data_IF_101134553342
#
_entry.id   IF_101134553342
#
_cell.length_a   1.000
_cell.length_b   1.000
_cell.length_c   1.000
_cell.angle_alpha   90.00
_cell.angle_beta   90.00
_cell.angle_gamma   90.00
#
_symmetry.space_group_name_H-M   'P 1'
#
loop_
_entity.id
_entity.type
_entity.pdbx_description
1 polymer ?
#
# COMPACT_ATOMS: atom_id res chain seq x y z
N UNK A 1 15.69 -2.57 -3.73
CA UNK A 1 16.33 -3.16 -2.62
C UNK A 1 17.69 -4.45 -2.46
N UNK A 2 18.55 -4.51 -1.70
CA UNK A 2 19.67 -5.29 -1.96
C UNK A 2 19.46 -5.94 -0.12
N UNK A 3 19.45 -6.82 0.41
CA UNK A 3 19.17 -7.55 1.67
C UNK A 3 20.49 -8.61 1.62
N UNK A 4 20.63 -9.34 2.80
CA UNK A 4 21.81 -9.97 3.07
C UNK A 4 22.27 -10.08 4.84
N UNK A 5 22.68 -11.16 4.91
CA UNK A 5 23.72 -11.57 5.96
C UNK A 5 25.09 -10.77 6.05
N UNK A 6 25.81 -9.88 6.87
CA UNK A 6 27.05 -9.96 6.92
C UNK A 6 27.82 -11.41 6.98
N UNK A 7 29.38 -11.45 6.63
CA UNK A 7 29.81 -12.52 6.14
C UNK A 7 29.95 -13.27 7.38
N UNK A 8 29.81 -12.76 8.83
CA UNK A 8 30.10 -13.64 9.87
C UNK A 8 28.85 -13.64 10.24
N UNK A 9 27.42 -13.61 9.74
CA UNK A 9 25.86 -14.14 9.97
C UNK A 9 25.59 -13.45 11.33
N UNK A 10 26.45 -11.95 11.94
CA UNK A 10 26.02 -11.11 12.73
C UNK A 10 24.68 -10.60 12.68
N UNK A 11 24.69 -9.48 11.67
CA UNK A 11 23.89 -8.77 10.99
C UNK A 11 23.49 -9.13 9.41
N UNK A 12 21.96 -8.65 9.85
CA UNK A 12 21.17 -8.58 8.63
C UNK A 12 20.85 -7.07 8.21
N UNK A 13 21.52 -6.82 7.17
CA UNK A 13 21.49 -5.84 6.29
C UNK A 13 20.92 -5.60 5.00
N UNK A 14 19.64 -4.08 4.81
CA UNK A 14 18.86 -4.02 4.33
C UNK A 14 19.19 -2.85 3.71
N UNK A 15 19.31 -2.57 2.38
CA UNK A 15 19.83 -1.40 1.47
C UNK A 15 18.97 -0.84 0.30
N UNK A 16 18.20 -0.13 -0.17
CA UNK A 16 17.71 0.58 -0.79
C UNK A 16 17.97 1.83 -1.58
N UNK A 17 18.17 1.79 -2.81
CA UNK A 17 18.64 2.25 -3.80
C UNK A 17 17.58 2.87 -4.82
N UNK A 18 17.47 3.93 -5.51
CA UNK A 18 17.13 4.58 -6.51
C UNK A 18 18.44 4.85 -7.75
N UNK A 19 18.06 4.15 -9.01
CA UNK A 19 18.74 4.16 -9.91
C UNK A 19 18.56 4.65 -11.75
N UNK A 20 18.94 5.17 -11.87
CA UNK A 20 18.57 6.13 -13.46
C UNK A 20 19.86 5.57 -14.19
N UNK A 21 18.70 5.10 -15.47
CA UNK A 21 19.69 4.49 -16.29
C UNK A 21 19.35 4.89 -18.11
N UNK A 22 20.27 5.20 -18.31
CA UNK A 22 20.10 5.57 -19.80
C UNK A 22 19.77 4.36 -20.88
N UNK A 23 19.25 4.98 -22.33
CA UNK A 23 18.89 3.90 -23.32
C UNK A 23 19.86 2.63 -23.44
N UNK A 24 21.15 2.54 -23.16
CA UNK A 24 22.31 1.97 -23.17
C UNK A 24 22.56 1.16 -21.62
N UNK A 25 21.44 1.24 -20.85
CA UNK A 25 21.71 0.53 -19.56
C UNK A 25 22.63 1.20 -18.37
N UNK A 26 23.03 2.49 -19.15
CA UNK A 26 24.51 2.78 -18.20
C UNK A 26 23.67 3.75 -16.76
N UNK A 27 24.36 3.49 -15.46
CA UNK A 27 23.08 4.29 -14.46
C UNK A 27 24.18 5.91 -15.07
N UNK A 28 22.89 7.08 -15.14
CA UNK A 28 23.45 8.04 -14.99
C UNK A 28 23.14 8.99 -13.72
N UNK A 29 22.57 8.35 -12.82
CA UNK A 29 22.28 8.91 -11.88
C UNK A 29 21.04 7.84 -11.03
N UNK A 30 21.59 8.30 -9.22
CA UNK A 30 20.98 7.19 -8.57
C UNK A 30 20.83 7.92 -6.60
N UNK A 31 20.18 7.91 -5.93
CA UNK A 31 19.93 8.13 -4.92
C UNK A 31 20.43 6.53 -3.87
N UNK A 32 21.28 6.38 -3.18
CA UNK A 32 21.88 5.33 -2.44
C UNK A 32 21.30 5.61 -0.42
N UNK A 33 21.13 4.71 -0.21
CA UNK A 33 20.75 4.49 1.45
C UNK A 33 19.19 5.10 1.83
N UNK A 34 18.37 5.09 0.52
CA UNK A 34 17.14 4.87 0.82
C UNK A 34 15.95 4.42 1.77
N UNK A 35 15.95 5.10 2.78
CA UNK A 35 15.45 4.05 3.96
C UNK A 35 16.49 3.14 4.62
N UNK A 36 17.58 3.07 4.96
CA UNK A 36 18.28 2.33 5.34
C UNK A 36 17.51 1.30 6.16
N UNK A 37 17.60 -0.10 6.01
CA UNK A 37 16.91 -1.05 7.13
C UNK A 37 15.43 -1.42 7.18
N UNK A 38 14.99 -0.22 6.11
CA UNK A 38 13.58 -0.21 5.94
C UNK A 38 13.62 -1.49 4.18
N UNK A 39 12.29 -1.71 4.10
CA UNK A 39 11.53 -2.50 3.01
C UNK A 39 10.74 -1.77 2.26
N UNK A 40 11.29 -1.38 1.19
CA UNK A 40 10.20 -0.79 0.04
C UNK A 40 9.18 -1.71 -0.29
N UNK A 41 7.84 -1.20 -0.13
CA UNK A 41 6.16 -1.86 -0.45
C UNK A 41 6.13 -1.38 -1.34
N UNK A 42 5.81 -0.04 -2.07
CA UNK A 42 5.56 0.30 -3.28
C UNK A 42 6.03 1.38 -4.20
N UNK A 43 6.08 1.35 -5.29
CA UNK A 43 6.28 2.69 -5.88
C UNK A 43 5.29 3.28 -7.10
N UNK A 44 5.21 4.50 -6.95
CA UNK A 44 4.10 5.32 -8.23
C UNK A 44 5.55 6.14 -8.57
N UNK A 45 4.97 6.49 -10.20
CA UNK A 45 5.35 7.47 -11.13
C UNK A 45 4.67 8.44 -11.77
N UNK A 46 4.63 9.52 -11.82
CA UNK A 46 3.83 10.94 -12.55
C UNK A 46 4.96 11.77 -13.03
N UNK A 47 4.84 11.67 -14.53
CA UNK A 47 5.99 12.55 -14.93
C UNK A 47 7.40 12.54 -14.61
N UNK A 48 7.86 13.56 -13.91
CA UNK A 48 9.46 13.32 -13.55
C UNK A 48 9.46 13.23 -11.54
N UNK A 49 7.78 12.87 -11.08
CA UNK A 49 7.86 13.03 -9.58
C UNK A 49 8.24 11.43 -9.57
N UNK A 50 8.17 10.80 -8.75
CA UNK A 50 8.02 9.46 -8.31
C UNK A 50 7.95 9.67 -6.41
N UNK A 51 7.01 8.18 -5.82
CA UNK A 51 6.34 8.30 -4.60
C UNK A 51 6.85 6.86 -4.57
N UNK A 52 7.58 7.25 -3.01
CA UNK A 52 7.84 5.30 -2.98
C UNK A 52 7.51 5.51 -1.13
N UNK A 53 7.18 4.27 -0.63
CA UNK A 53 6.94 3.91 0.42
C UNK A 53 7.49 2.48 0.78
N UNK A 54 8.17 2.83 1.95
CA UNK A 54 9.40 1.83 2.67
C UNK A 54 8.44 1.48 4.19
N UNK A 55 9.12 0.34 4.76
CA UNK A 55 8.29 -0.18 6.00
C UNK A 55 9.60 -0.42 6.96
N UNK A 56 9.41 -0.25 7.98
CA UNK A 56 9.83 -0.94 9.32
C UNK A 56 9.15 -1.45 10.75
N UNK A 57 8.61 -0.21 10.94
CA UNK A 57 7.59 0.15 12.16
C UNK A 57 6.79 1.02 12.15
N UNK A 58 7.29 2.18 11.19
CA UNK A 58 6.35 3.54 10.50
C UNK A 58 7.09 4.11 9.56
N UNK A 59 5.77 4.28 8.58
CA UNK A 59 6.15 3.69 7.20
C UNK A 59 6.30 5.95 6.84
N UNK A 60 7.40 5.69 5.97
CA UNK A 60 7.60 7.18 5.26
C UNK A 60 7.32 6.98 4.00
N UNK A 61 5.91 7.74 3.69
CA UNK A 61 6.38 7.93 2.29
C UNK A 61 7.04 9.41 1.37
N UNK A 62 7.77 8.80 0.77
CA UNK A 62 8.85 9.66 -0.18
C UNK A 62 8.39 10.13 -0.99
N UNK A 63 8.79 11.63 -1.50
CA UNK A 63 8.76 11.72 -2.83
C UNK A 63 10.06 11.85 -3.05
N UNK A 64 9.99 12.12 -5.00
CA UNK A 64 11.63 11.90 -5.07
C UNK A 64 11.41 12.87 -6.86
N UNK A 65 12.18 14.14 -7.01
CA UNK A 65 11.89 14.83 -8.38
C UNK A 65 13.42 13.35 -9.28
N UNK A 66 13.01 13.90 -9.92
CA UNK A 66 13.64 13.16 -11.21
C UNK A 66 13.92 14.10 -12.66
N UNK A 67 13.19 15.45 -12.80
CA UNK A 67 13.56 16.45 -13.15
C UNK A 67 14.71 16.63 -13.88
N UNK A 68 15.73 16.25 -12.99
CA UNK A 68 17.17 16.01 -13.37
C UNK A 68 17.39 14.71 -13.20
N UNK A 69 17.78 14.07 -14.26
CA UNK A 69 17.67 12.86 -14.42
C UNK A 69 19.23 11.92 -13.59
N UNK A 70 20.40 13.11 -13.41
CA UNK A 70 21.82 12.77 -13.19
C UNK A 70 21.86 13.21 -11.93
N UNK A 71 20.83 13.85 -11.46
CA UNK A 71 20.93 14.58 -9.82
C UNK A 71 19.57 14.16 -9.29
N UNK A 72 19.02 12.96 -9.27
CA UNK A 72 17.52 12.74 -8.41
C UNK A 72 17.75 13.38 -6.69
N UNK A 73 16.49 13.94 -6.56
CA UNK A 73 16.59 14.56 -5.24
C UNK A 73 15.01 13.80 -4.22
N UNK A 74 15.18 13.42 -2.92
CA UNK A 74 14.38 13.32 -2.12
C UNK A 74 13.71 14.82 -2.05
N UNK A 75 12.64 15.32 -2.50
CA UNK A 75 12.10 16.21 -2.03
C UNK A 75 10.91 16.62 -0.31
N UNK A 76 10.22 15.29 -0.96
CA UNK A 76 9.55 15.25 0.85
C UNK A 76 9.66 13.61 1.27
N UNK A 77 8.90 14.02 2.51
CA UNK A 77 9.07 12.62 3.62
C UNK A 77 7.94 12.56 4.55
N UNK A 78 7.04 12.38 4.57
CA UNK A 78 5.57 11.62 4.88
C UNK A 78 6.27 10.77 5.72
N UNK A 79 5.78 10.92 7.27
CA UNK A 79 5.37 9.88 8.59
C UNK A 79 3.75 9.30 8.45
N UNK A 80 3.42 8.33 8.65
CA UNK A 80 2.58 7.68 8.77
C UNK A 80 2.31 6.36 9.58
N UNK A 81 1.23 6.26 10.20
CA UNK A 81 0.86 4.98 10.58
C UNK A 81 0.38 3.75 10.01
N UNK A 82 1.05 2.85 10.10
CA UNK A 82 0.79 1.61 8.70
C UNK A 82 1.74 1.67 7.31
N UNK A 83 1.28 0.94 6.44
CA UNK A 83 1.91 1.29 5.15
C UNK A 83 0.63 0.90 4.13
N UNK A 84 1.47 1.46 2.94
CA UNK A 84 0.46 1.28 1.75
C UNK A 84 1.48 0.02 0.75
N UNK A 85 0.66 -1.22 0.56
CA UNK A 85 1.44 -1.86 -0.68
C UNK A 85 1.33 -1.36 -1.77
N UNK A 86 0.15 -1.09 -2.01
CA UNK A 86 -0.15 -0.14 -3.49
C UNK A 86 -0.67 1.65 -3.30
N UNK A 87 0.09 1.75 -4.87
CA UNK A 87 -0.53 3.27 -4.80
C UNK A 87 -1.35 3.30 -6.19
N UNK A 88 -1.94 4.36 -6.25
CA UNK A 88 -2.93 4.56 -7.25
C UNK A 88 -3.04 6.03 -7.74
N UNK A 89 -2.80 6.99 -8.69
CA UNK A 89 -2.84 8.27 -8.63
C UNK A 89 -4.25 8.63 -9.02
N UNK A 90 -4.91 9.73 -7.85
CA UNK A 90 -6.65 9.50 -8.30
C UNK A 90 -6.76 10.83 -8.40
N UNK A 91 -6.72 11.54 -9.58
CA UNK A 91 -6.44 12.83 -10.50
C UNK A 91 -5.00 13.27 -9.90
N UNK A 92 -4.62 14.54 -10.15
CA UNK A 92 -3.55 15.02 -10.61
C UNK A 92 -2.78 15.37 -9.19
N UNK A 93 -3.50 15.69 -8.42
CA UNK A 93 -3.13 15.84 -6.65
C UNK A 93 -3.20 15.22 -5.79
N UNK A 94 -3.84 13.87 -5.90
CA UNK A 94 -4.76 12.94 -5.17
C UNK A 94 -3.39 11.61 -5.26
N UNK A 95 -3.14 10.90 -4.37
CA UNK A 95 -2.18 9.98 -4.48
C UNK A 95 -3.41 8.61 -3.60
N UNK A 96 -3.86 7.98 -3.82
CA UNK A 96 -4.23 6.43 -2.92
C UNK A 96 -3.81 5.31 -2.22
N UNK A 97 -3.21 5.13 -1.48
CA UNK A 97 -2.84 4.05 -0.78
C UNK A 97 -3.41 3.14 -0.52
N UNK A 98 -3.16 1.50 -0.87
CA UNK A 98 -3.81 0.83 -0.23
C UNK A 98 -3.00 -0.19 0.78
N UNK A 99 -3.29 -0.86 1.97
CA UNK A 99 -2.39 -1.60 2.79
C UNK A 99 -2.83 -2.03 4.23
N UNK A 100 -2.01 -1.98 5.44
CA UNK A 100 -2.27 -2.07 6.44
C UNK A 100 -2.12 -1.02 7.17
N UNK A 101 -3.22 -0.62 8.25
CA UNK A 101 -2.74 -0.44 9.67
C UNK A 101 -2.11 -1.09 10.81
N UNK A 102 -1.56 -0.26 11.10
CA UNK A 102 -0.23 -1.09 12.17
C UNK A 102 -0.27 -0.43 13.42
N UNK A 103 -0.80 -0.59 14.62
CA UNK A 103 -0.09 -0.05 15.93
C UNK A 103 1.14 -0.07 16.42
N UNK A 104 1.50 1.65 16.49
CA UNK A 104 3.01 2.11 16.29
C UNK A 104 3.55 1.52 17.68
N UNK A 105 3.14 1.05 18.36
CA UNK A 105 3.89 0.63 19.70
C UNK A 105 4.07 -1.29 19.72
N UNK A 106 3.39 -2.07 19.18
CA UNK A 106 3.21 -3.09 18.77
C UNK A 106 3.87 -3.64 17.48
N UNK A 107 3.49 -2.70 16.78
CA UNK A 107 3.78 -3.47 15.03
C UNK A 107 2.31 -4.17 14.40
N UNK A 108 1.59 -4.82 15.60
CA UNK A 108 0.31 -5.12 15.10
C UNK A 108 -0.60 -5.17 14.16
N UNK A 109 -0.72 -5.59 12.68
CA UNK A 109 -2.15 -5.43 12.02
C UNK A 109 -3.46 -4.81 12.40
N UNK A 110 -3.81 -4.59 12.17
CA UNK A 110 -5.34 -3.21 12.80
C UNK A 110 -6.17 -3.64 11.78
N UNK A 111 -5.85 -3.39 10.70
CA UNK A 111 -6.94 -3.55 9.69
C UNK A 111 -6.30 -3.27 7.56
N UNK A 112 -7.40 -3.15 7.34
CA UNK A 112 -7.01 -3.12 5.78
C UNK A 112 -6.81 -1.38 5.99
N UNK A 113 -6.07 -0.47 5.45
CA UNK A 113 -6.36 0.96 5.18
C UNK A 113 -6.05 1.28 4.20
N UNK A 114 -7.23 1.77 3.35
CA UNK A 114 -7.05 3.25 2.36
C UNK A 114 -6.37 4.79 2.93
N UNK A 115 -5.57 5.26 2.65
CA UNK A 115 -5.37 6.42 2.54
C UNK A 115 -5.47 7.17 1.39
N UNK A 116 -5.48 8.84 1.49
CA UNK A 116 -5.94 9.98 0.50
C UNK A 116 -4.95 10.74 0.91
N UNK A 117 -3.58 10.72 -0.20
CA UNK A 117 -2.58 11.66 0.22
C UNK A 117 -2.68 13.14 -0.84
N UNK A 118 -2.57 14.35 -0.18
CA UNK A 118 -2.66 15.30 -1.05
C UNK A 118 -0.81 15.21 -1.41
N UNK A 119 -1.05 15.40 -2.66
CA UNK A 119 0.46 14.99 -3.73
C UNK A 119 0.09 16.12 -4.39
N UNK A 120 -0.27 18.00 -4.16
CA UNK A 120 -0.15 19.16 -5.21
C UNK A 120 1.26 19.97 -5.07
N UNK A 121 1.85 19.81 -3.82
CA UNK A 121 3.26 19.92 -3.50
C UNK A 121 4.35 18.87 -3.25
N UNK A 122 4.88 17.98 -3.87
CA UNK A 122 5.41 17.08 -3.56
C UNK A 122 6.82 16.82 -2.09
N UNK A 123 6.82 18.80 -1.91
CA UNK A 123 7.71 18.51 -1.07
C UNK A 123 7.27 18.57 0.18
N UNK A 124 5.58 18.48 0.60
CA UNK A 124 4.69 18.50 1.41
C UNK A 124 3.20 17.87 1.52
N UNK A 125 3.77 16.56 0.92
CA UNK A 125 2.81 15.49 0.96
C UNK A 125 2.11 15.62 2.61
N UNK A 126 0.73 15.38 2.42
CA UNK A 126 0.13 15.05 3.43
C UNK A 126 -1.00 14.02 3.50
N UNK A 127 -1.20 12.80 4.45
CA UNK A 127 -2.12 12.36 4.46
C UNK A 127 -3.82 13.21 4.53
N UNK A 128 -4.43 13.15 3.96
CA UNK A 128 -5.41 14.24 4.15
C UNK A 128 -6.83 13.06 4.52
N UNK A 129 -7.03 11.92 4.52
CA UNK A 129 -8.23 10.94 4.74
C UNK A 129 -7.40 9.87 4.81
N UNK A 130 -8.26 8.89 5.56
CA UNK A 130 -8.25 7.36 5.96
C UNK A 130 -9.45 6.85 6.08
N UNK A 131 -9.68 5.33 5.21
CA UNK A 131 -10.62 4.57 6.07
C UNK A 131 -9.96 3.06 7.02
N UNK A 132 -10.38 2.59 7.56
CA UNK A 132 -9.55 1.47 8.07
C UNK A 132 -11.33 0.53 8.22
N UNK A 133 -10.48 -0.72 7.14
CA UNK A 133 -11.82 -1.74 7.33
C UNK A 133 -10.93 -2.80 7.99
N UNK A 134 -11.88 -3.28 9.48
CA UNK A 134 -11.54 -4.44 10.96
C UNK A 134 -11.48 -5.11 10.26
N UNK A 135 -10.77 -6.43 10.79
CA UNK A 135 -10.65 -7.86 10.67
C UNK A 135 -10.57 -8.00 9.41
N UNK A 136 -10.12 -7.37 8.33
CA UNK A 136 -9.99 -7.97 7.14
C UNK A 136 -8.14 -8.63 7.18
N UNK A 137 -8.38 -9.74 7.11
CA UNK A 137 -6.77 -10.97 7.09
C UNK A 137 -6.05 -11.02 5.64
N UNK A 138 -7.04 -10.54 4.54
CA UNK A 138 -6.90 -10.67 3.16
C UNK A 138 -7.56 -10.01 1.90
N UNK A 139 -6.52 -9.45 0.95
CA UNK A 139 -6.46 -8.53 -0.01
C UNK A 139 -5.95 -8.76 -1.18
N UNK A 140 -5.78 -9.10 -2.33
CA UNK A 140 -5.90 -9.77 -3.80
C UNK A 140 -4.85 -8.02 -4.27
N UNK A 141 -5.53 -7.01 -3.69
CA UNK A 141 -5.37 -6.14 -4.33
C UNK A 141 -3.84 -4.91 -3.91
N UNK A 142 -3.22 -5.80 -2.68
CA UNK A 142 -2.21 -5.75 -2.64
C UNK A 142 -0.94 -6.28 -3.16
N UNK A 143 -1.16 -7.23 -3.60
CA UNK A 143 -0.45 -8.37 -4.32
C UNK A 143 -0.64 -8.03 -5.79
N UNK A 144 -1.90 -8.43 -6.27
CA UNK A 144 -2.38 -7.95 -7.73
C UNK A 144 -2.94 -7.03 -8.52
N UNK A 145 -2.24 -6.04 -8.62
CA UNK A 145 -2.41 -5.30 -9.31
C UNK A 145 -3.28 -4.72 -10.29
N UNK A 146 -3.98 -5.76 -11.13
CA UNK A 146 -5.43 -6.29 -11.49
C UNK A 146 -6.52 -6.60 -11.16
N UNK A 147 -6.28 -6.93 -9.35
CA UNK A 147 -7.52 -7.06 -8.44
C UNK A 147 -8.15 -6.20 -8.16
N UNK A 148 -7.49 -4.67 -8.66
CA UNK A 148 -8.34 -3.31 -8.05
C UNK A 148 -8.88 -2.72 -9.44
N UNK A 149 -9.88 -2.35 -8.88
CA UNK A 149 -10.84 -1.14 -10.29
C UNK A 149 -10.80 0.10 -9.48
N UNK A 150 -10.08 0.59 -10.04
CA UNK A 150 -9.90 2.27 -9.84
C UNK A 150 -10.40 3.24 -11.36
N UNK A 151 -10.85 3.66 -11.53
CA UNK A 151 -11.84 4.87 -12.12
C UNK A 151 -11.83 5.78 -11.38
N UNK A 152 -11.27 6.97 -11.86
CA UNK A 152 -11.16 8.19 -11.45
C UNK A 152 -12.01 9.03 -12.05
N UNK A 153 -12.33 8.94 -13.17
CA UNK A 153 -13.29 9.42 -13.76
C UNK A 153 -14.71 9.41 -12.89
N UNK A 154 -14.92 8.35 -12.92
CA UNK A 154 -16.52 7.80 -12.04
C UNK A 154 -16.43 8.08 -10.73
N UNK A 155 -15.19 8.38 -10.31
CA UNK A 155 -14.92 8.57 -8.72
C UNK A 155 -15.19 7.22 -7.69
N UNK A 156 -14.86 6.38 -8.46
CA UNK A 156 -15.05 4.86 -7.99
C UNK A 156 -13.34 4.24 -7.92
N UNK A 157 -13.27 3.39 -6.73
CA UNK A 157 -12.53 2.06 -6.69
C UNK A 157 -12.86 1.26 -6.05
N UNK A 158 -12.55 -0.49 -5.86
CA UNK A 158 -13.02 -1.40 -5.37
C UNK A 158 -11.92 -2.35 -5.05
N UNK A 159 -12.03 -3.19 -4.57
CA UNK A 159 -11.35 -4.76 -4.44
C UNK A 159 -12.20 -5.89 -3.62
N UNK A 160 -11.45 -6.80 -3.62
CA UNK A 160 -12.02 -7.88 -3.06
C UNK A 160 -11.24 -7.97 -1.88
N UNK A 161 -11.91 -8.69 -0.54
CA UNK A 161 -10.69 -8.45 0.63
C UNK A 161 -12.00 -9.68 1.20
N UNK A 162 -11.05 -10.03 2.02
CA UNK A 162 -11.10 -11.87 3.33
C UNK A 162 -11.50 -11.33 4.61
N UNK A 163 -12.79 -11.61 5.52
CA UNK A 163 -12.64 -11.18 7.03
C UNK A 163 -12.99 -12.32 7.74
N UNK A 164 -11.68 -13.07 8.86
CA UNK A 164 -12.11 -14.02 9.64
C UNK A 164 -12.88 -13.22 10.98
N UNK A 165 -13.53 -14.20 10.66
CA UNK A 165 -14.46 -14.45 11.95
C UNK A 165 -14.96 -14.99 12.47
N UNK A 166 -14.69 -14.88 14.10
CA UNK A 166 -14.51 -15.83 15.46
C UNK A 166 -15.58 -16.25 15.39
N UNK A 167 -16.46 -17.78 15.57
CA UNK A 167 -18.08 -18.11 15.45
C UNK A 167 -18.07 -18.31 16.68
N UNK A 168 -17.18 -18.05 17.75
CA UNK A 168 -17.58 -18.41 19.22
C UNK A 168 -18.05 -19.73 19.48
N UNK A 169 -17.98 -20.91 18.49
CA UNK A 169 -18.16 -22.16 18.91
C UNK A 169 -17.19 -23.67 19.14
N UNK A 170 -16.20 -23.53 19.94
CA UNK A 170 -15.14 -24.06 19.74
C UNK A 170 -14.89 -24.25 21.48
N UNK A 171 -14.21 -25.47 21.42
CA UNK A 171 -12.97 -25.64 22.74
C UNK A 171 -11.90 -25.25 22.24
N UNK A 172 -10.61 -25.12 23.16
CA UNK A 172 -9.18 -24.87 23.51
C UNK A 172 -8.80 -25.22 21.98
N UNK A 173 -8.87 -26.25 21.33
CA UNK A 173 -8.03 -27.17 20.40
C UNK A 173 -8.78 -26.64 19.06
N UNK A 174 -9.91 -26.47 18.90
CA UNK A 174 -10.70 -25.97 17.42
C UNK A 174 -10.69 -24.74 17.36
N UNK A 175 -10.00 -24.13 16.30
CA UNK A 175 -9.99 -23.25 15.00
C UNK A 175 -11.46 -22.88 14.77
N UNK A 176 -12.13 -22.30 15.47
CA UNK A 176 -13.86 -22.06 15.16
C UNK A 176 -13.73 -20.75 14.33
N UNK A 177 -13.10 -19.96 13.25
CA UNK A 177 -13.60 -19.10 12.46
C UNK A 177 -13.96 -19.80 10.88
N UNK A 178 -14.55 -18.66 10.28
CA UNK A 178 -15.28 -18.69 8.93
C UNK A 178 -14.52 -17.41 8.65
N UNK A 179 -13.63 -17.79 6.97
CA UNK A 179 -13.91 -16.55 5.91
C UNK A 179 -15.17 -16.32 5.41
N UNK A 180 -15.04 -15.12 5.46
CA UNK A 180 -15.83 -14.63 4.63
C UNK A 180 -15.32 -13.40 3.28
N UNK A 181 -15.81 -13.55 1.90
CA UNK A 181 -15.20 -12.55 1.18
C UNK A 181 -16.18 -11.61 0.72
N UNK A 182 -16.12 -10.58 0.63
CA UNK A 182 -16.34 -9.13 0.27
C UNK A 182 -15.36 -8.76 -1.06
N UNK A 183 -16.68 -7.59 -1.83
CA UNK A 183 -16.29 -6.79 -2.71
C UNK A 183 -16.88 -6.15 -2.54
N UNK A 184 -15.70 -5.11 -1.98
CA UNK A 184 -16.19 -3.71 -1.88
C UNK A 184 -16.10 -2.50 -2.58
N UNK A 185 -17.11 -1.55 -2.92
CA UNK A 185 -16.62 -0.11 -4.02
C UNK A 185 -16.60 0.87 -2.73
N UNK A 186 -15.60 2.16 -3.18
CA UNK A 186 -15.47 3.27 -2.84
C UNK A 186 -15.54 4.17 -3.42
N UNK A 187 -15.65 5.45 -2.95
CA UNK A 187 -15.26 6.78 -3.16
C UNK A 187 -14.92 7.32 -2.70
N UNK A 188 -14.37 8.44 -3.04
CA UNK A 188 -13.81 9.68 -2.16
C UNK A 188 -14.18 11.39 -2.55
N UNK A 189 -14.52 12.34 -1.96
CA UNK A 189 -15.38 13.56 -2.03
C UNK A 189 -14.62 14.73 -1.09
N UNK A 190 -15.00 15.78 -1.44
CA UNK A 190 -14.40 16.45 -0.07
C UNK A 190 -14.75 16.19 1.52
N UNK A 191 -15.82 15.54 1.36
CA UNK A 191 -15.86 15.12 2.84
C UNK A 191 -15.27 13.72 3.59
N UNK A 192 -14.27 13.10 2.28
CA UNK A 192 -13.71 11.81 2.75
C UNK A 192 -14.01 10.33 1.72
N UNK A 193 -13.30 9.45 2.45
CA UNK A 193 -13.62 8.44 2.21
C UNK A 193 -15.18 7.95 2.11
N UNK A 194 -16.29 7.50 1.25
CA UNK A 194 -17.38 7.08 1.37
C UNK A 194 -17.79 5.58 1.00
N UNK A 195 -17.83 4.40 1.59
CA UNK A 195 -18.12 2.78 1.36
C UNK A 195 -19.38 3.23 0.45
N UNK A 196 -19.31 2.91 -0.79
CA UNK A 196 -20.83 2.89 -1.81
C UNK A 196 -21.70 1.42 -1.68
N UNK A 197 -21.07 -0.08 -1.86
CA UNK A 197 -21.19 -1.15 -1.56
C UNK A 197 -20.53 -1.85 -1.45
N UNK A 198 -21.05 -2.87 -0.64
CA UNK A 198 -20.29 -4.71 -0.04
C UNK A 198 -21.41 -5.59 -1.00
N UNK A 199 -20.23 -5.97 -1.78
CA UNK A 199 -21.30 -7.71 -2.20
C UNK A 199 -20.37 -8.65 -1.31
N UNK A 200 -21.22 -9.19 -0.64
CA UNK A 200 -20.98 -10.52 -0.03
C UNK A 200 -20.74 -11.43 -0.88
N UNK A 201 -19.84 -12.32 -1.27
CA UNK A 201 -19.45 -13.44 -1.98
C UNK A 201 -20.64 -14.55 -1.49
N UNK A 202 -20.64 -14.68 -0.65
CA UNK A 202 -21.62 -15.84 -0.17
C UNK A 202 -22.84 -15.92 -0.46
N UNK A 203 -23.35 -14.59 -0.47
CA UNK A 203 -24.64 -14.55 -0.96
C UNK A 203 -25.22 -14.61 -2.34
N UNK A 204 -24.19 -14.88 -3.37
CA UNK A 204 -24.24 -15.00 -4.47
C UNK A 204 -24.35 -16.25 -4.56
N UNK A 205 -24.46 -17.31 -3.97
CA UNK A 205 -24.28 -18.51 -4.21
C UNK A 205 -23.00 -19.55 -5.35
N UNK A 206 -22.12 -18.43 -5.65
CA UNK A 206 -21.50 -18.50 -6.55
C UNK A 206 -19.96 -19.27 -6.53
N UNK A 207 -19.44 -20.05 -5.01
CA UNK A 207 -18.12 -19.98 -4.48
C UNK A 207 -18.44 -21.19 -3.25
N UNK A 208 -18.00 -22.43 -3.77
CA UNK A 208 -16.90 -23.39 -2.94
C UNK A 208 -15.67 -23.33 -3.49
N UNK A 209 -14.85 -22.43 -4.28
CA UNK A 209 -13.51 -21.84 -4.51
C UNK A 209 -13.20 -20.95 -4.11
N UNK A 210 -11.66 -21.19 -4.07
CA UNK A 210 -11.23 -19.54 -4.65
C UNK A 210 -11.60 -18.33 -4.81
N UNK A 211 -11.74 -17.17 -4.67
CA UNK A 211 -12.09 -16.14 -5.45
C UNK A 211 -10.50 -15.59 -5.71
N UNK A 212 -10.43 -15.15 -6.92
CA UNK A 212 -9.39 -14.10 -7.02
C UNK A 212 -10.25 -13.16 -8.26
N UNK A 213 -9.91 -11.87 -7.88
CA UNK A 213 -10.73 -10.83 -8.85
C UNK A 213 -9.49 -10.22 -10.04
N UNK A 214 -10.18 -10.51 -11.37
CA UNK A 214 -9.41 -10.17 -12.28
C UNK A 214 -9.41 -8.69 -13.16
#
# INVERSE_FOLDING_TARGET
TTEGWDKDYTEYNRDNGLYILDKDMTIIGKIENLAEGEEIKSARFMGDTGYFVTYENTDPLFSVDFSDPENPKITGKLKITGFSEYLHFYGQNRLLGIGWETDPDSGSTEGLKCSMFDISDPSEVKEIDRIILKDVTDCDALSNYRAILASVDKNLFGFAYGVYKNTGAGNYYSYNGQDFYYYGLFSYSEDGFTPETYLNFADTGLFDEEITTR
#
